data_IF_287146249589
#
_entry.id   IF_287146249589
#
_cell.length_a   1.000
_cell.length_b   1.000
_cell.length_c   1.000
_cell.angle_alpha   90.00
_cell.angle_beta   90.00
_cell.angle_gamma   90.00
#
_symmetry.space_group_name_H-M   'P 1'
#
loop_
_entity.id
_entity.type
_entity.pdbx_description
1 polymer ?
#
# COMPACT_ATOMS: atom_id res chain seq x y z
N UNK A 1 79.08 63.07 16.22
CA UNK A 1 77.84 62.50 17.01
C UNK A 1 77.18 62.38 16.27
N UNK A 2 77.27 60.90 16.47
CA UNK A 2 76.24 60.14 15.16
C UNK A 2 75.03 59.74 15.80
N UNK A 3 73.59 60.74 15.61
CA UNK A 3 72.60 59.56 16.08
C UNK A 3 72.05 58.93 15.10
N UNK A 4 71.70 57.53 15.55
CA UNK A 4 71.24 56.65 14.97
C UNK A 4 69.51 56.25 15.36
N UNK A 5 69.26 56.55 14.35
CA UNK A 5 67.64 56.30 14.73
C UNK A 5 67.34 54.84 14.03
N UNK A 6 66.70 54.35 14.98
CA UNK A 6 66.23 53.10 15.06
C UNK A 6 64.55 52.62 14.43
N UNK A 7 64.61 51.93 13.15
CA UNK A 7 62.83 52.01 12.51
C UNK A 7 62.15 51.55 13.13
N UNK A 8 61.06 51.72 13.83
CA UNK A 8 59.70 51.42 14.53
C UNK A 8 59.15 50.03 13.64
N UNK A 9 59.37 48.64 13.90
CA UNK A 9 58.44 47.87 13.17
C UNK A 9 57.04 47.57 13.84
N UNK A 10 55.90 48.03 12.80
CA UNK A 10 54.94 48.17 12.39
C UNK A 10 54.13 46.86 12.63
N UNK A 11 53.38 46.44 14.11
CA UNK A 11 53.07 45.00 14.09
C UNK A 11 51.49 44.97 13.45
N UNK A 12 51.53 44.23 12.20
CA UNK A 12 50.02 44.27 11.79
C UNK A 12 49.05 43.00 12.51
N UNK A 13 47.95 43.31 12.83
CA UNK A 13 47.24 42.29 13.66
C UNK A 13 47.15 41.25 12.84
N UNK A 14 46.93 40.27 12.76
CA UNK A 14 46.52 39.15 12.28
C UNK A 14 45.24 38.65 12.31
N UNK A 15 43.95 39.13 11.33
CA UNK A 15 42.97 39.03 11.20
C UNK A 15 42.32 37.50 11.21
N UNK A 16 41.96 36.89 12.19
CA UNK A 16 41.45 35.60 12.16
C UNK A 16 39.95 35.63 11.61
N UNK A 17 40.44 35.02 9.97
CA UNK A 17 38.82 34.61 9.52
C UNK A 17 38.42 33.43 10.48
N UNK A 18 37.16 33.64 10.89
CA UNK A 18 37.01 32.54 11.50
C UNK A 18 35.67 32.04 10.79
N UNK A 19 36.18 30.81 9.94
CA UNK A 19 35.61 30.09 8.18
C UNK A 19 34.52 29.61 9.27
N UNK A 20 33.28 30.02 9.45
CA UNK A 20 32.02 29.29 9.68
C UNK A 20 31.67 28.19 9.04
N UNK A 21 32.48 26.71 8.99
CA UNK A 21 32.14 25.28 8.08
C UNK A 21 30.26 25.57 8.69
N UNK A 22 29.21 25.87 7.64
CA UNK A 22 28.01 25.57 7.64
C UNK A 22 28.21 24.07 7.23
N UNK A 23 27.68 23.07 8.60
CA UNK A 23 27.68 21.64 8.74
C UNK A 23 26.32 21.61 7.92
N UNK A 24 26.36 21.78 6.25
CA UNK A 24 24.74 20.66 5.81
C UNK A 24 25.07 19.10 6.47
N UNK A 25 24.04 19.41 7.56
CA UNK A 25 23.29 17.60 7.53
C UNK A 25 23.32 17.53 6.28
N UNK A 26 23.43 15.58 6.55
CA UNK A 26 22.78 14.92 5.58
C UNK A 26 21.29 15.11 5.34
N UNK A 27 21.16 15.76 3.95
CA UNK A 27 19.65 15.74 3.74
C UNK A 27 19.11 14.35 3.64
N UNK A 28 17.88 14.50 4.76
CA UNK A 28 16.92 13.31 4.68
C UNK A 28 16.32 13.10 3.03
N UNK A 29 17.11 12.38 2.09
CA UNK A 29 16.63 11.73 1.01
C UNK A 29 15.13 11.23 0.97
N UNK A 30 13.70 11.96 0.92
CA UNK A 30 12.83 11.33 1.44
C UNK A 30 12.85 10.22 0.77
N UNK A 31 12.63 9.27 1.65
CA UNK A 31 12.44 7.81 1.20
C UNK A 31 11.19 7.45 0.67
N UNK A 32 11.53 7.11 -0.41
CA UNK A 32 10.03 6.41 -1.19
C UNK A 32 9.75 5.76 -0.42
N UNK A 33 7.85 5.76 -0.50
CA UNK A 33 7.46 4.95 0.14
C UNK A 33 7.77 3.55 -0.52
N UNK A 34 7.58 2.50 1.02
CA UNK A 34 7.81 1.23 0.59
C UNK A 34 6.32 0.28 -0.60
N UNK A 35 6.58 0.31 -1.91
CA UNK A 35 5.71 -0.21 -2.51
C UNK A 35 4.54 -1.05 -1.91
N UNK A 36 4.49 -1.90 -0.89
CA UNK A 36 3.80 -2.50 0.03
C UNK A 36 3.43 -1.93 1.03
N UNK A 37 3.87 -1.09 1.77
CA UNK A 37 3.15 -0.27 2.73
C UNK A 37 2.02 0.89 1.81
N UNK A 38 2.55 1.21 0.52
CA UNK A 38 0.99 1.40 -0.43
C UNK A 38 0.22 0.10 -0.37
N UNK A 39 0.16 -0.19 -0.62
CA UNK A 39 -0.62 -1.84 -1.33
C UNK A 39 -0.99 -2.03 0.30
N UNK A 40 -0.43 -2.02 1.20
CA UNK A 40 -1.36 -2.51 2.87
C UNK A 40 -2.12 -1.38 2.77
N UNK A 41 -2.05 0.33 2.60
CA UNK A 41 -3.12 1.34 2.85
C UNK A 41 -4.08 1.06 1.89
N UNK A 42 -3.82 0.29 0.32
CA UNK A 42 -5.38 0.22 -0.55
C UNK A 42 -6.31 -0.97 -0.26
N UNK A 43 -5.17 -1.93 0.65
CA UNK A 43 -5.95 -3.00 0.98
C UNK A 43 -6.60 -2.58 2.22
N UNK A 44 -6.50 -1.59 3.25
CA UNK A 44 -7.16 -1.07 4.25
C UNK A 44 -8.61 -0.43 3.31
N UNK A 45 -8.32 0.59 2.85
CA UNK A 45 -9.30 1.38 1.61
C UNK A 45 -10.20 0.19 0.77
N UNK A 46 -9.84 -0.47 0.18
CA UNK A 46 -10.36 -1.68 -0.05
C UNK A 46 -11.78 -2.34 0.92
N UNK A 47 -11.11 -2.53 2.52
CA UNK A 47 -11.69 -3.27 3.43
C UNK A 47 -13.17 -1.79 3.91
N UNK A 48 -12.76 -0.76 3.53
CA UNK A 48 -14.05 0.56 3.72
C UNK A 48 -14.69 0.51 3.09
N UNK A 49 -14.44 0.39 1.55
CA UNK A 49 -15.09 0.77 0.64
C UNK A 49 -16.01 -0.33 -0.60
N UNK A 50 -15.99 -1.72 0.74
CA UNK A 50 -16.69 -2.87 0.23
C UNK A 50 -17.61 -2.92 0.67
N UNK A 51 -18.92 -3.30 -0.11
CA UNK A 51 -19.98 -3.90 0.64
C UNK A 51 -20.50 -5.26 0.33
N UNK A 52 -20.59 -5.76 1.60
CA UNK A 52 -20.73 -6.95 1.57
C UNK A 52 -22.39 -7.26 1.49
N UNK A 53 -23.38 -8.60 0.78
CA UNK A 53 -24.18 -8.81 0.87
C UNK A 53 -25.16 -8.65 2.52
N UNK A 54 -26.45 -8.34 2.30
CA UNK A 54 -27.37 -8.26 3.32
C UNK A 54 -27.25 -9.52 4.46
N UNK A 55 -26.99 -9.38 5.85
CA UNK A 55 -27.04 -11.39 5.98
C UNK A 55 -25.68 -11.63 6.24
N UNK A 56 -24.69 -10.75 5.69
CA UNK A 56 -23.23 -11.48 5.71
C UNK A 56 -23.03 -11.18 7.37
N UNK A 57 -23.44 -12.53 8.22
CA UNK A 57 -22.35 -11.94 10.26
C UNK A 57 -21.13 -12.11 9.39
N UNK A 58 -20.65 -11.07 10.16
CA UNK A 58 -19.32 -11.48 10.60
C UNK A 58 -18.31 -10.17 11.75
N UNK A 59 -17.99 -10.87 12.89
CA UNK A 59 -17.39 -9.90 13.92
C UNK A 59 -16.17 -9.45 13.37
N UNK A 60 -15.74 -9.77 12.68
CA UNK A 60 -14.34 -9.56 12.40
C UNK A 60 -13.45 -9.16 10.49
N UNK A 61 -13.82 -7.93 10.27
CA UNK A 61 -13.24 -7.79 9.18
C UNK A 61 -11.50 -8.40 8.72
N UNK A 62 -11.55 -9.51 8.02
CA UNK A 62 -10.07 -10.03 7.79
C UNK A 62 -9.60 -9.74 6.29
N UNK A 63 -8.40 -9.36 6.14
CA UNK A 63 -7.57 -8.91 5.34
C UNK A 63 -6.51 -10.34 5.49
N UNK A 64 -6.62 -10.99 4.12
CA UNK A 64 -5.70 -12.38 4.36
C UNK A 64 -4.99 -12.61 3.05
N UNK A 65 -3.81 -12.57 3.46
CA UNK A 65 -2.44 -12.75 2.49
C UNK A 65 -2.20 -14.55 2.10
N UNK A 66 -2.64 -15.12 0.89
CA UNK A 66 -2.24 -16.28 0.29
C UNK A 66 -0.77 -16.29 -0.23
N UNK A 67 -0.08 -17.23 0.04
CA UNK A 67 1.16 -17.24 -0.43
C UNK A 67 2.24 -16.62 0.32
N UNK A 68 3.47 -16.50 -0.15
CA UNK A 68 4.36 -15.78 0.44
C UNK A 68 3.96 -14.49 0.64
N UNK A 69 3.96 -13.78 1.96
CA UNK A 69 3.88 -12.16 2.85
C UNK A 69 4.17 -11.60 2.16
N UNK A 70 4.24 -10.72 1.34
CA UNK A 70 4.94 -9.47 0.84
C UNK A 70 5.22 -8.52 1.75
N UNK A 71 4.26 -8.41 2.32
CA UNK A 71 3.74 -7.07 3.44
C UNK A 71 4.86 -6.68 4.77
N UNK A 72 5.56 -7.96 5.09
CA UNK A 72 5.63 -8.25 6.62
C UNK A 72 5.22 -7.47 7.40
N UNK A 73 5.69 -6.54 8.49
CA UNK A 73 4.92 -5.77 8.73
C UNK A 73 4.26 -4.77 8.99
N UNK A 74 3.71 -4.14 7.49
CA UNK A 74 3.62 -2.79 6.65
C UNK A 74 1.99 -3.72 7.29
N UNK A 75 1.12 -4.73 6.61
CA UNK A 75 0.10 -4.75 6.95
C UNK A 75 -0.36 -4.78 8.22
N UNK A 76 -0.25 -5.24 9.47
CA UNK A 76 -0.10 -5.17 10.56
C UNK A 76 0.01 -3.84 11.29
N UNK A 77 0.60 -2.73 10.78
CA UNK A 77 1.01 -1.57 11.29
C UNK A 77 -0.70 -1.03 10.86
N UNK A 78 -0.69 -1.36 9.60
CA UNK A 78 -1.61 -0.04 8.78
C UNK A 78 -2.91 -0.59 9.38
N UNK A 79 -3.29 -2.08 9.93
CA UNK A 79 -4.67 -2.81 10.20
C UNK A 79 -4.85 -2.11 12.23
N UNK A 80 -3.61 -2.36 12.43
CA UNK A 80 -3.49 -2.01 13.88
C UNK A 80 -4.82 -0.64 15.06
N UNK A 81 -5.61 -1.48 15.38
CA UNK A 81 -6.83 -0.82 16.17
C UNK A 81 -7.60 -0.02 15.36
N UNK A 82 -7.63 -0.70 13.61
CA UNK A 82 -8.39 0.28 13.05
C UNK A 82 -10.10 -0.89 13.11
N UNK A 83 -10.76 0.07 13.00
CA UNK A 83 -12.47 -0.82 12.51
C UNK A 83 -13.07 0.23 11.40
N UNK A 84 -13.99 -0.67 11.22
CA UNK A 84 -14.72 -0.51 9.59
C UNK A 84 -16.19 -1.06 10.33
N UNK A 85 -16.97 0.23 9.83
CA UNK A 85 -18.97 -0.22 10.70
C UNK A 85 -18.51 -0.41 12.00
N UNK A 86 -18.03 -0.50 12.96
CA UNK A 86 -17.59 -0.86 14.11
C UNK A 86 -16.93 -2.29 13.91
N UNK A 87 -16.80 -3.09 12.87
CA UNK A 87 -16.01 -4.10 12.94
C UNK A 87 -14.18 -3.87 13.32
N UNK A 88 -14.00 -4.81 13.88
CA UNK A 88 -12.40 -4.66 13.66
C UNK A 88 -11.77 -5.76 12.64
N UNK A 89 -10.71 -4.72 12.17
CA UNK A 89 -9.59 -5.61 11.45
C UNK A 89 -8.67 -6.28 11.85
N UNK A 90 -8.14 -7.51 11.00
CA UNK A 90 -7.10 -8.53 11.55
C UNK A 90 -6.81 -9.08 10.09
N UNK A 91 -5.13 -8.89 10.63
CA UNK A 91 -4.78 -9.59 9.41
C UNK A 91 -4.42 -11.18 9.09
N UNK A 92 -4.35 -12.01 8.69
CA UNK A 92 -4.26 -13.16 7.94
C UNK A 92 -3.11 -14.02 7.46
N UNK A 93 -2.25 -14.73 7.70
CA UNK A 93 -1.25 -15.31 6.45
C UNK A 93 -1.68 -16.86 6.13
N UNK A 94 -1.77 -17.11 4.98
CA UNK A 94 -2.12 -18.17 5.03
C UNK A 94 -1.06 -19.19 3.95
N UNK A 95 -0.32 -19.62 3.55
CA UNK A 95 0.78 -20.46 3.05
C UNK A 95 -0.04 -21.04 1.74
N UNK A 96 -1.45 -22.12 1.76
CA UNK A 96 -1.83 -21.99 1.06
C UNK A 96 -3.41 -21.68 1.55
N UNK A 97 -3.94 -22.03 0.53
CA UNK A 97 -6.14 -21.58 0.67
C UNK A 97 -6.35 -22.04 1.55
N UNK A 98 -7.21 -21.64 2.40
CA UNK A 98 -8.65 -21.86 3.40
C UNK A 98 -9.67 -21.62 2.62
N UNK A 99 -10.48 -22.33 3.72
CA UNK A 99 -12.17 -21.83 3.77
C UNK A 99 -12.20 -20.06 4.29
N UNK A 100 -12.28 -19.14 3.22
CA UNK A 100 -12.36 -18.06 4.13
C UNK A 100 -13.79 -17.61 4.91
N UNK A 101 -13.29 -16.83 5.65
CA UNK A 101 -14.20 -16.47 6.31
C UNK A 101 -15.13 -15.49 5.72
N UNK A 102 -16.00 -15.61 5.74
CA UNK A 102 -17.40 -14.12 5.02
C UNK A 102 -16.69 -12.70 5.27
N UNK A 103 -17.19 -11.98 5.12
CA UNK A 103 -16.06 -10.29 4.83
C UNK A 103 -14.84 -10.81 5.11
N UNK A 104 -13.99 -11.19 4.02
CA UNK A 104 -12.72 -11.53 4.19
C UNK A 104 -12.10 -10.20 2.35
N UNK A 105 -10.95 -9.86 2.53
CA UNK A 105 -10.20 -9.12 1.29
C UNK A 105 -9.21 -10.11 0.85
N UNK A 106 -8.96 -11.07 -0.10
CA UNK A 106 -7.92 -12.12 -0.41
C UNK A 106 -7.05 -11.42 -1.12
N UNK A 107 -5.66 -11.15 -0.26
CA UNK A 107 -4.18 -10.89 -1.68
C UNK A 107 -3.87 -12.29 -1.67
N UNK A 108 -3.80 -12.39 -3.40
CA UNK A 108 -2.88 -13.08 -3.66
C UNK A 108 -1.71 -13.11 -3.95
N UNK A 109 -0.89 -13.38 -3.57
CA UNK A 109 0.62 -13.30 -3.15
C UNK A 109 1.36 -13.79 -4.83
N UNK A 110 0.87 -14.85 -5.52
CA UNK A 110 1.16 -15.41 -6.15
C UNK A 110 0.21 -15.42 -7.56
N UNK A 111 0.93 -15.23 -9.08
CA UNK A 111 0.43 -15.24 -10.25
C UNK A 111 -0.07 -17.28 -10.32
N UNK A 112 0.67 -18.06 -10.02
CA UNK A 112 0.92 -19.07 -10.22
C UNK A 112 -0.46 -19.98 -9.62
N UNK A 113 -0.61 -19.61 -8.42
CA UNK A 113 -1.70 -20.02 -7.10
C UNK A 113 -3.25 -19.27 -7.69
N UNK A 114 -3.26 -18.14 -8.70
CA UNK A 114 -4.48 -17.31 -8.76
C UNK A 114 -5.52 -18.21 -9.22
N UNK A 115 -5.46 -19.20 -10.12
CA UNK A 115 -6.20 -19.94 -10.79
C UNK A 115 -6.64 -20.95 -10.10
N UNK A 116 -6.35 -21.65 -8.74
CA UNK A 116 -6.91 -22.53 -8.05
C UNK A 116 -7.58 -21.90 -6.58
N UNK A 117 -6.69 -20.36 -6.17
CA UNK A 117 -7.70 -19.73 -5.25
C UNK A 117 -8.77 -19.30 -5.89
N UNK A 118 -9.03 -18.25 -7.24
CA UNK A 118 -9.89 -17.74 -7.73
C UNK A 118 -11.18 -19.30 -7.61
N UNK A 119 -10.93 -20.23 -8.27
CA UNK A 119 -12.01 -21.24 -8.55
C UNK A 119 -12.67 -22.02 -7.26
N UNK A 120 -11.68 -21.52 -5.98
CA UNK A 120 -11.79 -22.43 -4.72
C UNK A 120 -13.10 -20.87 -4.13
N UNK A 121 -12.50 -19.38 -4.44
CA UNK A 121 -13.39 -18.54 -3.92
C UNK A 121 -14.79 -18.24 -4.59
N UNK A 122 -15.23 -18.92 -5.92
CA UNK A 122 -16.73 -19.01 -7.01
C UNK A 122 -17.66 -18.47 -6.17
N UNK A 123 -18.28 -17.50 -6.49
CA UNK A 123 -19.60 -17.09 -5.69
C UNK A 123 -19.48 -16.91 -4.46
N UNK A 124 -18.23 -16.93 -3.89
CA UNK A 124 -18.31 -16.37 -2.30
C UNK A 124 -18.06 -14.83 -1.87
N UNK A 125 -18.82 -14.41 -1.15
CA UNK A 125 -18.50 -12.86 -0.66
C UNK A 125 -17.54 -12.60 -0.15
N UNK A 126 -16.34 -12.88 -0.83
CA UNK A 126 -14.93 -11.88 -0.59
C UNK A 126 -14.31 -11.60 -1.58
N UNK A 127 -13.91 -10.39 -1.17
CA UNK A 127 -12.94 -9.31 -2.15
C UNK A 127 -11.64 -9.92 -2.85
N UNK A 128 -11.32 -10.50 -3.81
CA UNK A 128 -10.09 -10.82 -4.04
C UNK A 128 -9.18 -9.53 -4.54
N UNK A 129 -7.82 -9.70 -4.51
CA UNK A 129 -6.66 -8.59 -4.65
C UNK A 129 -5.38 -9.81 -5.08
N UNK A 130 -4.64 -9.29 -6.60
CA UNK A 130 -3.83 -9.78 -6.93
C UNK A 130 -2.99 -8.19 -7.40
N UNK A 131 -1.40 -8.59 -7.64
CA UNK A 131 -0.51 -7.74 -8.66
C UNK A 131 -0.48 -7.63 -9.82
N UNK A 132 -1.55 -8.23 -10.97
CA UNK A 132 -1.41 -7.98 -11.88
C UNK A 132 -2.27 -8.41 -12.74
N UNK A 133 -2.33 -7.13 -13.98
CA UNK A 133 -3.46 -7.73 -15.47
C UNK A 133 -4.23 -8.89 -15.01
N UNK A 134 -3.25 -9.83 -15.83
CA UNK A 134 -3.39 -11.45 -16.00
C UNK A 134 -4.47 -11.90 -14.37
N UNK A 135 -4.37 -11.35 -13.70
CA UNK A 135 -5.29 -11.55 -12.30
C UNK A 135 -6.65 -11.55 -12.25
N UNK A 136 -7.04 -10.40 -13.53
CA UNK A 136 -8.24 -9.89 -12.86
C UNK A 136 -8.56 -10.29 -14.71
N UNK A 137 -7.96 -10.83 -15.93
CA UNK A 137 -8.33 -11.82 -16.77
C UNK A 137 -8.74 -13.05 -16.59
N UNK A 138 -8.22 -13.60 -15.26
CA UNK A 138 -8.43 -15.15 -14.92
C UNK A 138 -9.78 -14.86 -13.70
N UNK A 139 -10.25 -13.89 -13.66
CA UNK A 139 -11.60 -13.48 -12.84
C UNK A 139 -11.44 -13.00 -11.35
N UNK A 140 -10.11 -12.30 -11.12
CA UNK A 140 -10.05 -11.63 -9.83
C UNK A 140 -10.71 -9.97 -9.95
N UNK A 141 -11.01 -10.05 -8.68
CA UNK A 141 -11.74 -8.81 -8.43
C UNK A 141 -11.10 -7.14 -8.69
N UNK A 142 -10.00 -6.84 -8.08
CA UNK A 142 -8.81 -6.27 -7.90
C UNK A 142 -7.41 -6.91 -8.34
N UNK A 143 -7.06 -5.71 -9.17
CA UNK A 143 -5.50 -5.76 -9.13
C UNK A 143 -4.74 -4.32 -9.09
N UNK A 144 -3.41 -4.51 -8.02
CA UNK A 144 -2.44 -3.61 -7.74
C UNK A 144 -1.96 -3.38 -8.57
N UNK A 145 -1.56 -2.72 -9.47
CA UNK A 145 -0.63 -2.50 -10.09
C UNK A 145 0.85 -1.66 -10.09
N UNK A 146 2.10 -1.27 -10.34
CA UNK A 146 2.89 -0.25 -10.66
C UNK A 146 3.33 -0.06 -11.91
N UNK A 147 2.39 1.56 -11.65
CA UNK A 147 2.48 2.59 -13.02
C UNK A 147 3.57 3.36 -12.71
N UNK A 148 4.42 3.86 -13.70
CA UNK A 148 5.24 5.10 -13.72
C UNK A 148 6.04 4.81 -12.03
N UNK A 149 6.33 3.90 -11.52
CA UNK A 149 6.72 3.81 -10.16
C UNK A 149 5.69 4.32 -8.86
N UNK A 150 4.45 4.76 -9.45
CA UNK A 150 3.26 4.76 -8.50
C UNK A 150 2.14 3.43 -8.17
N UNK A 151 1.63 2.88 -7.16
CA UNK A 151 0.99 1.99 -6.95
C UNK A 151 -0.64 2.54 -7.70
N UNK A 152 -1.03 1.47 -8.46
CA UNK A 152 -2.63 2.01 -9.16
C UNK A 152 -2.96 0.83 -8.79
N UNK A 153 -4.37 0.91 -8.89
CA UNK A 153 -5.23 0.27 -8.52
C UNK A 153 -6.04 -0.01 -10.47
N UNK A 154 -6.64 -1.75 -10.80
CA UNK A 154 -7.68 -1.50 -12.06
C UNK A 154 -8.85 -2.88 -10.53
N UNK A 155 -9.92 -2.48 -11.75
CA UNK A 155 -11.28 -3.11 -11.13
C UNK A 155 -11.99 -4.08 -12.03
N UNK A 156 -12.00 -5.40 -12.03
CA UNK A 156 -13.05 -6.34 -12.42
C UNK A 156 -14.36 -5.99 -11.88
N UNK A 157 -15.20 -5.22 -12.59
CA UNK A 157 -16.59 -4.95 -12.10
C UNK A 157 -17.54 -6.11 -12.07
N UNK A 158 -17.29 -6.91 -12.89
CA UNK A 158 -18.03 -8.37 -12.94
C UNK A 158 -17.94 -9.23 -11.99
N UNK A 159 -16.48 -9.49 -12.12
CA UNK A 159 -16.15 -10.13 -10.71
C UNK A 159 -16.28 -9.97 -9.11
N UNK A 160 -16.60 -8.40 -9.46
CA UNK A 160 -16.93 -7.76 -7.74
C UNK A 160 -18.76 -8.24 -7.79
N UNK A 161 -19.35 -8.15 -9.15
CA UNK A 161 -20.40 -9.04 -9.03
C UNK A 161 -20.94 -10.03 -9.04
N UNK A 162 -20.10 -10.55 -9.14
CA UNK A 162 -20.55 -12.15 -9.20
C UNK A 162 -19.85 -12.78 -8.15
N UNK A 163 -19.46 -12.14 -6.96
CA UNK A 163 -19.12 -12.19 -5.57
C UNK A 163 -20.20 -11.59 -4.58
N UNK A 164 -21.20 -10.86 -5.34
CA UNK A 164 -22.34 -10.60 -4.52
C UNK A 164 -21.41 -9.50 -4.17
N UNK A 165 -20.56 -8.86 -4.52
CA UNK A 165 -20.03 -7.43 -3.79
C UNK A 165 -20.77 -6.37 -4.26
N UNK A 166 -20.16 -4.53 -3.72
CA UNK A 166 -20.63 -3.84 -4.38
C UNK A 166 -18.99 -2.55 -4.01
N UNK A 167 -19.07 -2.15 -4.47
CA UNK A 167 -17.44 -0.84 -4.77
C UNK A 167 -18.39 0.49 -4.51
N UNK A 168 -18.03 1.08 -3.15
CA UNK A 168 -18.35 2.41 -3.57
C UNK A 168 -17.97 3.27 -4.71
N UNK A 169 -18.38 4.40 -5.26
CA UNK A 169 -18.17 4.83 -6.53
C UNK A 169 -17.01 5.89 -6.11
N UNK A 170 -16.79 6.18 -5.13
CA UNK A 170 -15.41 6.82 -4.79
C UNK A 170 -14.43 5.81 -5.12
N UNK A 171 -14.36 5.01 -4.59
CA UNK A 171 -13.37 3.80 -5.03
C UNK A 171 -13.16 3.64 -6.72
N UNK A 172 -14.57 3.22 -7.07
CA UNK A 172 -14.33 3.07 -8.45
C UNK A 172 -13.31 4.43 -9.13
N UNK A 173 -13.69 5.78 -8.70
CA UNK A 173 -13.34 6.92 -9.39
C UNK A 173 -12.32 6.76 -9.33
N UNK A 174 -10.89 6.57 -8.29
CA UNK A 174 -9.85 6.10 -8.18
C UNK A 174 -9.04 5.15 -8.68
N UNK A 175 -9.85 4.37 -9.32
CA UNK A 175 -9.82 3.19 -10.42
C UNK A 175 -8.68 3.57 -11.48
N UNK A 176 -7.32 3.47 -12.03
CA UNK A 176 -7.05 3.16 -12.94
C UNK A 176 -7.59 2.70 -14.28
N UNK A 177 -8.89 2.07 -14.36
CA UNK A 177 -9.34 0.87 -15.55
C UNK A 177 -10.70 0.22 -14.63
N UNK A 178 -11.62 0.62 -14.78
CA UNK A 178 -12.99 -0.25 -14.21
C UNK A 178 -13.50 -0.95 -15.68
N UNK A 179 -13.72 -2.55 -15.65
CA UNK A 179 -13.95 -3.24 -16.59
C UNK A 179 -14.78 -4.30 -16.64
N UNK A 180 -15.30 -4.95 -17.12
CA UNK A 180 -17.01 -5.25 -16.82
C UNK A 180 -18.35 -4.64 -16.78
N UNK A 181 -18.40 -3.45 -16.39
CA UNK A 181 -19.35 -2.09 -15.96
C UNK A 181 -20.13 -2.39 -16.88
N UNK A 182 -21.36 -3.26 -16.34
CA UNK A 182 -22.51 -2.57 -17.46
C UNK A 182 -22.85 -1.07 -17.50
N UNK A 183 -22.12 -0.50 -18.45
CA UNK A 183 -22.74 0.73 -18.40
C UNK A 183 -24.33 0.95 -18.69
N UNK A 184 -24.97 1.87 -17.37
CA UNK A 184 -25.96 2.62 -17.27
C UNK A 184 -25.93 3.57 -17.27
#
# INVERSE_FOLDING_TARGET
MRHSASPSRLRVPALVVLAAACAAGPGHAAEKPDEYAIKAAYLLNFARFVAWPAGTDCDTLRIVVVGDDPFGDHLDRVLAGKRVSGRPLAASRWPRMRDPEPCSVIFVASSERADKVLESLRARPVLTVGESREFLDRGGAVALVLERGRVRFDVNARAVSEAGLWLDSRLLGLARTVEGGTGR
#
